data_IF_735297619778
#
_entry.id   IF_735297619778
#
_cell.length_a   1.000
_cell.length_b   1.000
_cell.length_c   1.000
_cell.angle_alpha   90.00
_cell.angle_beta   90.00
_cell.angle_gamma   90.00
#
_symmetry.space_group_name_H-M   'P 1'
#
loop_
_entity.id
_entity.type
_entity.pdbx_description
1 polymer ?
#
# COMPACT_ATOMS: atom_id res chain seq x y z
N UNK A 1 15.19 0.58 -4.83
CA UNK A 1 14.16 1.20 -4.98
C UNK A 1 13.81 2.06 -3.48
N UNK A 2 13.17 2.72 -3.56
CA UNK A 2 12.94 3.80 -2.03
C UNK A 2 12.09 3.40 -1.74
N UNK A 3 12.50 3.01 -0.21
CA UNK A 3 11.07 2.59 0.51
C UNK A 3 10.12 3.68 0.72
N UNK A 4 9.23 3.02 0.79
CA UNK A 4 7.22 3.58 0.56
C UNK A 4 7.17 3.95 2.15
N UNK A 5 7.28 5.17 2.37
CA UNK A 5 6.53 5.41 3.34
C UNK A 5 5.24 5.24 3.82
N UNK A 6 4.51 5.02 5.09
CA UNK A 6 3.67 5.09 5.80
C UNK A 6 2.76 6.50 6.13
N UNK A 7 1.75 6.65 6.62
CA UNK A 7 1.06 7.53 7.36
C UNK A 7 1.81 7.97 8.46
N UNK A 8 2.12 6.77 9.29
CA UNK A 8 3.18 7.25 10.63
C UNK A 8 4.35 7.45 10.26
N UNK A 9 5.35 6.79 9.01
CA UNK A 9 6.49 7.29 8.64
C UNK A 9 6.29 9.23 8.43
N UNK A 10 5.28 9.35 7.81
CA UNK A 10 4.96 10.91 7.43
C UNK A 10 4.85 11.82 8.77
N UNK A 11 3.88 10.55 9.62
CA UNK A 11 3.72 11.76 10.74
C UNK A 11 5.15 11.69 11.74
N UNK A 12 6.24 11.40 12.04
CA UNK A 12 7.12 11.41 12.43
C UNK A 12 8.07 12.51 11.68
N UNK A 13 8.02 12.10 10.58
CA UNK A 13 8.96 13.14 9.46
C UNK A 13 8.30 14.51 9.74
N UNK A 14 6.92 14.54 9.89
CA UNK A 14 6.39 16.07 10.30
C UNK A 14 7.11 16.54 11.28
N UNK A 15 7.28 15.80 12.58
CA UNK A 15 8.07 16.42 13.36
C UNK A 15 8.99 16.80 13.19
N UNK A 16 9.81 15.86 12.99
CA UNK A 16 11.29 16.44 12.15
C UNK A 16 11.33 17.78 11.66
N UNK A 17 10.75 17.29 10.81
CA UNK A 17 11.04 18.94 9.63
C UNK A 17 10.39 20.15 10.53
N UNK A 18 9.77 19.88 11.13
CA UNK A 18 9.25 21.48 12.10
C UNK A 18 10.42 22.18 12.15
N UNK A 19 11.87 21.63 12.63
CA UNK A 19 12.90 22.32 12.08
C UNK A 19 13.30 23.07 10.87
N UNK A 20 12.82 23.12 10.06
CA UNK A 20 12.34 23.94 8.46
C UNK A 20 11.63 25.17 9.28
N UNK A 21 10.51 25.56 10.18
CA UNK A 21 9.58 26.37 10.54
C UNK A 21 10.94 27.63 10.98
N UNK A 22 10.58 29.13 10.33
CA UNK A 22 11.36 30.48 9.98
C UNK A 22 12.64 29.81 8.76
N UNK A 23 12.91 28.93 8.65
CA UNK A 23 13.85 28.65 7.59
C UNK A 23 14.04 29.64 6.17
N UNK A 24 14.89 29.68 5.52
CA UNK A 24 14.78 30.90 4.28
C UNK A 24 15.17 29.32 3.29
N UNK A 25 14.16 29.48 2.19
CA UNK A 25 14.48 28.77 0.83
C UNK A 25 15.63 29.26 0.15
N UNK A 26 16.54 28.24 0.12
CA UNK A 26 17.56 29.97 -0.35
C UNK A 26 17.92 28.86 -1.89
N UNK A 27 18.06 27.76 -2.09
CA UNK A 27 18.22 27.21 -3.36
C UNK A 27 17.15 25.92 -4.05
N UNK A 28 16.98 25.59 -5.08
CA UNK A 28 16.21 24.12 -5.57
C UNK A 28 16.90 23.62 -6.86
N UNK A 29 17.15 22.50 -6.98
CA UNK A 29 17.37 22.01 -7.40
C UNK A 29 16.50 20.58 -8.02
N UNK A 30 17.04 20.21 -9.21
CA UNK A 30 16.12 18.90 -9.79
C UNK A 30 17.09 18.15 -10.65
N UNK A 31 17.32 16.79 -10.23
CA UNK A 31 18.45 15.82 -10.83
C UNK A 31 17.00 14.80 -11.01
N UNK A 32 16.59 14.29 -12.29
CA UNK A 32 15.71 13.54 -12.99
C UNK A 32 15.06 13.61 -12.36
N UNK A 33 14.08 12.80 -11.31
CA UNK A 33 12.96 12.74 -10.77
C UNK A 33 12.77 13.16 -9.07
N UNK A 34 14.08 13.79 -8.34
CA UNK A 34 14.56 14.14 -7.16
C UNK A 34 14.81 15.69 -7.40
N UNK A 35 13.87 16.12 -6.45
CA UNK A 35 14.41 17.85 -6.18
C UNK A 35 14.91 18.13 -4.71
N UNK A 36 16.01 18.61 -4.62
CA UNK A 36 16.72 19.36 -3.73
C UNK A 36 16.42 20.81 -3.07
N UNK A 37 15.87 20.77 -1.94
CA UNK A 37 15.41 22.19 -1.34
C UNK A 37 16.55 22.55 -0.26
N UNK A 38 17.25 23.47 -0.41
CA UNK A 38 18.54 23.99 0.39
C UNK A 38 17.68 25.35 0.91
N UNK A 39 17.71 24.93 2.37
CA UNK A 39 17.24 25.89 3.61
C UNK A 39 18.29 26.37 4.44
N UNK A 40 17.95 27.65 4.36
CA UNK A 40 19.19 28.46 5.58
C UNK A 40 18.56 28.40 6.82
N UNK A 41 18.82 27.79 7.84
CA UNK A 41 17.90 27.95 9.13
C UNK A 41 18.46 28.26 9.92
N UNK A 42 18.43 28.68 11.18
CA UNK A 42 19.27 29.42 12.21
C UNK A 42 20.54 28.28 12.76
N UNK A 43 20.03 26.84 12.82
CA UNK A 43 20.87 25.89 12.92
C UNK A 43 22.12 25.55 11.52
N UNK A 44 21.76 26.16 10.57
CA UNK A 44 23.09 26.21 9.52
C UNK A 44 22.10 26.04 7.96
N UNK A 45 22.63 25.32 7.14
CA UNK A 45 22.25 25.17 5.90
C UNK A 45 21.80 23.68 5.98
N UNK A 46 20.82 23.16 5.75
CA UNK A 46 19.95 21.97 5.91
C UNK A 46 19.57 21.35 4.05
N UNK A 47 19.89 20.28 3.55
CA UNK A 47 19.02 20.17 2.52
C UNK A 47 18.28 19.23 2.30
N UNK A 48 16.67 19.04 1.91
CA UNK A 48 15.76 18.40 1.93
C UNK A 48 15.82 17.93 0.60
N UNK A 49 15.79 15.85 0.61
CA UNK A 49 16.10 15.57 -0.80
C UNK A 49 14.42 14.92 -1.07
N UNK A 50 13.41 15.39 -2.30
CA UNK A 50 12.23 14.61 -2.36
C UNK A 50 12.27 14.00 -3.38
N UNK A 51 12.49 12.37 -3.52
CA UNK A 51 12.32 11.42 -4.42
C UNK A 51 11.00 10.80 -4.70
N UNK A 52 10.81 11.23 -6.54
CA UNK A 52 9.39 11.13 -6.06
C UNK A 52 9.20 9.43 -7.48
N UNK A 53 8.31 9.02 -6.55
CA UNK A 53 6.86 9.37 -5.89
C UNK A 53 6.68 8.85 -4.54
N UNK A 54 7.74 9.05 -3.62
CA UNK A 54 7.30 8.86 -1.81
C UNK A 54 8.41 8.83 -1.08
N UNK A 55 9.48 9.33 -1.36
CA UNK A 55 10.75 9.83 -0.73
C UNK A 55 10.87 10.43 -0.10
N UNK A 56 11.03 10.83 1.22
CA UNK A 56 11.54 12.56 1.64
C UNK A 56 12.62 12.20 2.22
N UNK A 57 13.58 12.88 2.95
CA UNK A 57 15.12 13.06 3.64
C UNK A 57 15.28 14.17 3.40
N UNK A 58 16.47 14.49 4.54
CA UNK A 58 17.41 15.69 5.02
C UNK A 58 18.65 14.74 4.33
N UNK A 59 19.50 15.20 3.50
CA UNK A 59 19.96 14.86 2.83
C UNK A 59 21.27 15.16 3.22
N UNK A 60 22.81 14.65 3.12
CA UNK A 60 23.88 15.39 2.86
C UNK A 60 24.95 14.93 1.67
N UNK A 61 24.04 14.54 0.97
CA UNK A 61 24.36 14.42 -0.74
C UNK A 61 24.91 15.20 -1.48
N UNK A 62 25.84 14.71 -2.42
CA UNK A 62 26.28 15.78 -3.30
C UNK A 62 25.81 15.51 -4.50
N UNK A 63 25.48 16.40 -5.66
CA UNK A 63 24.71 16.11 -6.20
C UNK A 63 25.26 17.15 -7.71
N UNK A 64 25.49 16.67 -9.19
CA UNK A 64 25.51 17.37 -10.00
C UNK A 64 24.09 17.43 -10.52
N UNK A 65 23.93 19.05 -10.23
CA UNK A 65 22.70 19.99 -10.89
C UNK A 65 22.49 20.29 -12.07
N UNK A 66 22.20 20.05 -13.36
CA UNK A 66 21.89 20.17 -14.87
C UNK A 66 21.94 22.31 -14.56
N UNK A 67 22.98 22.03 -15.48
CA UNK A 67 22.78 23.65 -15.83
C UNK A 67 22.09 24.57 -16.06
N UNK A 68 21.03 23.65 -16.72
CA UNK A 68 19.36 24.53 -17.42
C UNK A 68 17.86 23.47 -15.79
N UNK A 69 17.92 24.23 -15.00
CA UNK A 69 16.84 23.87 -14.66
C UNK A 69 15.41 22.71 -15.12
N UNK A 70 14.88 22.10 -15.43
CA UNK A 70 13.35 21.84 -15.91
C UNK A 70 12.24 22.80 -15.58
N UNK A 71 11.75 22.93 -16.28
CA UNK A 71 10.55 23.53 -15.79
C UNK A 71 10.01 23.90 -14.62
N UNK A 72 9.29 22.79 -13.98
CA UNK A 72 9.26 22.61 -12.92
C UNK A 72 9.96 23.30 -11.82
N UNK A 73 11.22 22.65 -11.84
CA UNK A 73 12.23 23.54 -11.14
C UNK A 73 12.58 24.61 -10.99
N UNK A 74 12.55 25.06 -12.67
CA UNK A 74 12.34 26.98 -12.66
C UNK A 74 11.35 27.47 -12.35
N UNK A 75 9.90 26.93 -11.86
CA UNK A 75 8.73 27.65 -11.58
C UNK A 75 8.66 27.48 -9.68
N UNK A 76 9.54 26.33 -9.67
CA UNK A 76 9.67 26.57 -7.78
C UNK A 76 10.64 27.87 -7.19
N UNK A 77 12.03 27.39 -8.03
CA UNK A 77 12.94 28.75 -7.85
C UNK A 77 11.94 30.43 -8.24
N UNK A 78 11.11 30.35 -9.26
CA UNK A 78 10.55 31.92 -8.96
C UNK A 78 10.13 32.64 -8.31
N UNK A 79 8.97 30.92 -7.72
CA UNK A 79 8.41 31.45 -6.50
C UNK A 79 8.66 31.45 -5.12
N UNK A 80 9.74 30.29 -4.87
CA UNK A 80 9.66 30.03 -3.09
C UNK A 80 11.08 30.80 -3.05
N UNK A 81 12.11 30.92 -3.94
CA UNK A 81 13.74 31.09 -3.58
C UNK A 81 13.52 32.88 -2.93
N UNK A 82 14.02 32.50 -1.55
CA UNK A 82 14.26 33.51 -0.87
C UNK A 82 12.70 33.71 0.14
N UNK A 83 12.00 32.79 0.13
CA UNK A 83 11.21 32.84 0.73
C UNK A 83 11.17 32.21 2.40
N UNK A 84 10.11 32.01 3.02
CA UNK A 84 10.71 31.66 4.47
C UNK A 84 9.14 30.51 4.43
N UNK A 85 9.72 29.02 5.26
CA UNK A 85 8.72 28.36 5.92
C UNK A 85 7.73 28.29 6.99
N UNK A 86 6.62 28.73 6.88
CA UNK A 86 6.45 28.86 8.21
C UNK A 86 5.64 28.40 9.27
N UNK A 87 5.33 26.89 8.32
CA UNK A 87 4.54 25.82 8.78
C UNK A 87 4.81 24.47 8.55
N UNK A 88 5.01 23.10 9.06
CA UNK A 88 5.43 21.84 8.08
C UNK A 88 4.13 20.92 9.47
N UNK A 89 3.37 20.53 8.13
CA UNK A 89 2.23 19.77 8.92
C UNK A 89 2.16 18.39 7.95
N UNK A 90 1.63 17.00 8.93
CA UNK A 90 0.71 16.26 7.52
C UNK A 90 -0.55 16.64 7.49
N UNK A 91 -1.16 16.63 6.35
CA UNK A 91 -2.50 16.65 6.05
C UNK A 91 -3.18 15.08 6.78
N UNK A 92 -4.05 15.79 7.72
CA UNK A 92 -4.86 14.82 8.29
C UNK A 92 -4.51 13.52 8.58
N UNK A 93 -4.26 12.15 8.84
CA UNK A 93 -3.90 10.88 8.91
C UNK A 93 -3.52 10.24 7.29
N UNK A 94 -2.62 11.26 6.51
CA UNK A 94 -2.52 10.74 5.15
C UNK A 94 -0.96 11.09 4.85
N UNK A 95 -0.64 10.23 3.71
CA UNK A 95 0.66 10.12 2.97
C UNK A 95 1.24 11.48 2.28
N UNK A 96 0.80 12.49 3.27
CA UNK A 96 0.83 13.95 2.39
C UNK A 96 1.46 14.81 3.34
N UNK A 97 2.13 15.53 3.29
CA UNK A 97 2.91 16.54 3.94
C UNK A 97 3.13 18.02 3.17
N UNK A 98 2.48 18.94 3.95
CA UNK A 98 2.13 20.33 3.60
C UNK A 98 3.39 21.14 4.45
N UNK A 99 4.23 22.00 3.45
CA UNK A 99 4.91 23.27 3.62
C UNK A 99 4.50 24.55 3.47
N UNK A 100 3.79 25.01 4.66
CA UNK A 100 3.23 26.59 4.10
C UNK A 100 4.30 27.56 4.13
N UNK A 101 4.15 28.05 2.79
CA UNK A 101 5.67 29.02 2.63
C UNK A 101 5.37 30.76 2.07
N UNK A 102 6.03 31.57 3.01
CA UNK A 102 5.67 33.34 2.84
C UNK A 102 7.05 33.57 2.36
N UNK A 103 6.41 34.41 1.40
CA UNK A 103 7.33 35.37 0.24
C UNK A 103 6.59 37.01 0.06
N UNK A 104 7.21 37.66 0.59
CA UNK A 104 7.03 39.26 1.10
C UNK A 104 5.34 39.16 0.72
N UNK A 105 4.46 39.22 -0.27
CA UNK A 105 3.65 39.48 0.01
C UNK A 105 2.53 37.76 -0.86
N UNK A 106 3.09 37.28 -1.13
CA UNK A 106 1.96 35.69 -1.61
C UNK A 106 2.94 34.66 -0.10
N UNK A 107 1.12 33.89 -0.74
CA UNK A 107 1.63 32.63 0.32
C UNK A 107 1.23 31.89 -0.51
N UNK A 108 2.05 30.21 0.04
CA UNK A 108 1.94 28.88 -0.90
C UNK A 108 1.93 27.81 -0.39
N UNK A 109 1.50 26.36 -0.87
CA UNK A 109 1.47 25.62 -0.25
C UNK A 109 2.47 24.72 -0.86
N UNK A 110 3.26 24.08 -0.47
CA UNK A 110 3.99 23.16 -1.34
C UNK A 110 3.97 21.95 -0.75
N UNK A 111 3.12 20.98 -1.10
CA UNK A 111 2.13 19.80 -1.09
C UNK A 111 3.26 18.70 -1.43
N UNK A 112 3.58 17.65 -0.48
CA UNK A 112 4.07 16.59 -1.57
C UNK A 112 3.47 15.11 -0.93
N UNK A 113 3.14 14.59 -1.91
CA UNK A 113 1.83 13.89 -2.26
C UNK A 113 2.88 12.22 -2.17
N UNK A 114 2.72 11.62 -1.13
CA UNK A 114 3.50 10.38 -0.65
C UNK A 114 3.80 8.89 -1.33
N UNK A 115 2.35 8.91 -2.12
CA UNK A 115 1.57 7.65 -2.50
C UNK A 115 2.06 7.42 -3.67
N UNK A 116 2.26 6.73 -4.45
CA UNK A 116 2.11 6.04 -6.16
C UNK A 116 0.72 6.25 -6.58
N UNK A 117 0.68 7.21 -7.75
CA UNK A 117 2.46 7.76 -8.53
C UNK A 117 3.21 8.41 -8.17
N UNK A 118 2.64 8.94 -6.91
CA UNK A 118 3.30 10.56 -5.97
C UNK A 118 3.27 11.82 -6.91
N UNK A 119 3.47 13.00 -5.92
CA UNK A 119 3.49 14.13 -6.17
C UNK A 119 4.46 15.30 -5.71
N UNK A 120 4.54 16.04 -6.41
CA UNK A 120 5.19 17.67 -5.35
C UNK A 120 4.30 18.65 -6.26
N UNK A 121 3.56 19.10 -5.63
CA UNK A 121 2.49 20.30 -6.01
C UNK A 121 2.61 21.85 -5.49
N UNK A 122 2.81 22.91 -6.29
CA UNK A 122 3.07 23.98 -5.86
C UNK A 122 1.57 25.09 -5.86
N UNK A 123 0.92 25.29 -4.95
CA UNK A 123 -0.06 26.06 -4.89
C UNK A 123 0.26 27.72 -4.61
N UNK A 124 -0.49 28.34 -4.88
CA UNK A 124 -0.84 30.09 -4.65
C UNK A 124 -2.24 29.82 -3.91
N UNK A 125 -1.98 30.09 -2.17
CA UNK A 125 -3.31 30.44 -1.38
C UNK A 125 -4.24 31.79 -2.50
N UNK A 126 -5.88 31.24 -2.06
CA UNK A 126 -6.16 30.04 -1.43
C UNK A 126 -5.63 28.77 -1.59
N UNK A 127 -6.59 28.06 -3.15
CA UNK A 127 -6.38 26.86 -3.57
C UNK A 127 -5.98 26.89 -5.01
N UNK A 128 -4.93 27.46 -5.49
CA UNK A 128 -4.67 27.35 -7.16
C UNK A 128 -2.87 26.96 -7.30
N UNK A 129 -3.56 25.91 -7.82
CA UNK A 129 -2.31 25.06 -8.52
C UNK A 129 -1.59 26.16 -9.27
N UNK A 130 -0.13 26.42 -9.38
CA UNK A 130 1.20 27.01 -10.22
C UNK A 130 1.23 26.29 -11.06
N UNK A 131 1.83 24.78 -10.63
CA UNK A 131 2.30 23.76 -11.33
C UNK A 131 2.64 22.56 -10.70
N UNK A 132 2.77 21.35 -10.65
CA UNK A 132 3.13 19.94 -10.45
C UNK A 132 4.51 19.16 -11.04
N UNK A 133 5.10 18.77 -10.22
CA UNK A 133 6.33 17.69 -10.96
C UNK A 133 5.22 16.65 -11.82
N UNK A 134 4.01 16.02 -11.29
CA UNK A 134 2.90 15.21 -12.37
C UNK A 134 1.77 16.28 -12.83
N UNK A 135 1.61 16.23 -13.58
CA UNK A 135 0.56 16.78 -14.34
C UNK A 135 -0.48 15.50 -14.75
N UNK A 136 -1.60 15.19 -14.09
CA UNK A 136 -2.49 14.09 -14.10
C UNK A 136 -3.84 14.44 -13.51
N UNK A 137 -4.76 13.45 -14.16
CA UNK A 137 -6.10 13.24 -13.85
C UNK A 137 -6.05 12.06 -13.26
N UNK A 138 -6.53 12.28 -11.67
CA UNK A 138 -7.29 11.37 -10.80
C UNK A 138 -8.31 10.61 -11.33
N UNK A 139 -9.32 9.88 -10.34
CA UNK A 139 -10.42 9.94 -10.44
C UNK A 139 -11.47 11.02 -9.85
N UNK A 140 -11.09 11.42 -8.90
CA UNK A 140 -11.57 12.53 -7.71
C UNK A 140 -11.17 14.03 -8.46
N UNK A 141 -9.98 13.99 -8.85
CA UNK A 141 -9.64 15.92 -9.17
C UNK A 141 -8.39 15.30 -10.47
N UNK A 142 -8.60 17.06 -10.62
CA UNK A 142 -7.11 17.13 -11.95
C UNK A 142 -6.00 18.03 -11.33
N UNK A 143 -4.76 17.35 -11.20
CA UNK A 143 -3.69 18.41 -11.08
C UNK A 143 -2.86 18.92 -12.38
N UNK A 144 -3.63 20.18 -12.69
CA UNK A 144 -3.03 21.29 -13.53
C UNK A 144 -2.93 22.24 -13.32
N UNK A 145 -2.02 22.95 -13.92
CA UNK A 145 -1.80 24.25 -13.45
C UNK A 145 -3.14 25.33 -14.41
N UNK A 146 -3.29 26.55 -12.88
CA UNK A 146 -4.41 27.52 -12.55
C UNK A 146 -5.88 27.04 -12.45
N UNK A 147 -5.78 25.57 -11.88
CA UNK A 147 -6.82 24.92 -11.22
C UNK A 147 -7.05 24.94 -9.62
N UNK A 148 -7.97 24.61 -9.53
CA UNK A 148 -7.95 24.54 -7.77
C UNK A 148 -7.56 23.12 -7.66
N UNK A 149 -6.35 23.12 -6.11
CA UNK A 149 -5.90 22.00 -5.80
C UNK A 149 -6.90 21.48 -4.38
N UNK A 150 -7.44 20.36 -4.62
CA UNK A 150 -7.47 19.38 -3.51
C UNK A 150 -7.08 18.34 -3.04
N UNK A 151 -7.30 18.03 -1.68
CA UNK A 151 -6.63 16.98 -0.92
C UNK A 151 -7.84 16.06 -1.80
N UNK A 152 -6.72 14.52 -1.58
CA UNK A 152 -7.36 13.57 -2.05
C UNK A 152 -8.86 13.01 -0.75
N UNK A 153 -9.65 12.53 -1.23
CA UNK A 153 -10.60 12.06 -0.05
C UNK A 153 -9.22 11.43 1.64
N UNK A 154 -9.73 11.70 2.35
CA UNK A 154 -9.73 10.51 3.62
C UNK A 154 -10.74 9.52 3.88
N UNK A 155 -10.01 8.94 4.45
CA UNK A 155 -11.12 7.40 4.99
C UNK A 155 -11.16 7.69 6.52
N UNK A 156 -10.37 7.78 7.34
CA UNK A 156 -9.97 8.41 8.17
C UNK A 156 -9.01 9.08 8.82
N UNK A 157 -9.05 10.12 10.28
CA UNK A 157 -8.12 10.32 10.68
C UNK A 157 -7.92 9.68 12.11
N UNK A 158 -6.81 9.13 12.54
CA UNK A 158 -6.68 8.62 13.56
C UNK A 158 -5.96 9.82 14.58
N UNK A 159 -6.14 10.80 14.69
CA UNK A 159 -5.61 12.24 15.13
C UNK A 159 -7.05 12.69 15.48
N UNK A 160 -8.16 12.65 15.17
CA UNK A 160 -9.47 13.15 15.37
C UNK A 160 -10.20 11.91 15.22
N UNK A 161 -10.18 10.57 15.11
CA UNK A 161 -11.34 9.64 15.29
C UNK A 161 -11.67 9.06 16.81
N UNK A 162 -12.75 9.51 16.92
CA UNK A 162 -13.14 9.00 18.54
C UNK A 162 -13.31 7.06 18.60
N UNK A 163 -13.05 7.33 19.46
CA UNK A 163 -13.25 5.34 20.16
C UNK A 163 -14.37 4.51 19.47
N UNK A 164 -15.54 5.45 19.33
CA UNK A 164 -16.49 5.04 19.21
C UNK A 164 -16.69 4.79 17.95
N UNK A 165 -16.27 5.73 16.69
CA UNK A 165 -16.64 5.46 15.59
C UNK A 165 -15.13 4.70 15.00
N UNK A 166 -14.36 4.17 15.73
CA UNK A 166 -12.86 3.64 15.47
C UNK A 166 -13.81 1.82 15.69
N UNK A 167 -14.60 1.92 16.89
CA UNK A 167 -14.92 0.72 16.87
C UNK A 167 -16.18 0.26 16.19
N UNK A 168 -17.17 1.13 15.46
CA UNK A 168 -17.67 0.59 14.78
C UNK A 168 -16.98 0.79 13.15
N UNK A 169 -16.05 1.09 12.74
CA UNK A 169 -14.86 1.05 11.26
C UNK A 169 -14.50 -0.46 11.97
N UNK A 170 -14.33 -1.00 12.90
CA UNK A 170 -13.63 -2.10 13.17
C UNK A 170 -14.56 -3.42 12.90
N UNK A 171 -15.81 -3.01 13.92
CA UNK A 171 -16.94 -3.99 13.97
C UNK A 171 -17.44 -4.60 12.34
N UNK A 172 -17.87 -3.35 11.65
CA UNK A 172 -18.43 -3.40 10.27
C UNK A 172 -17.87 -3.95 8.94
N UNK A 173 -16.16 -4.39 9.34
CA UNK A 173 -14.97 -4.64 8.42
C UNK A 173 -15.40 -6.09 8.48
N UNK A 174 -15.67 -6.53 6.77
CA UNK A 174 -15.76 -8.16 6.71
C UNK A 174 -14.22 -8.71 6.59
N UNK A 175 -13.26 -7.68 6.69
CA UNK A 175 -11.48 -7.93 6.92
C UNK A 175 -10.79 -8.19 8.17
N UNK A 176 -9.95 -9.13 8.21
CA UNK A 176 -9.38 -9.42 8.92
C UNK A 176 -8.55 -7.93 10.04
N UNK A 177 -8.54 -7.93 11.10
CA UNK A 177 -8.19 -6.92 11.69
C UNK A 177 -6.98 -5.73 11.40
N UNK A 178 -6.24 -6.81 10.70
CA UNK A 178 -4.96 -6.35 9.98
C UNK A 178 -4.92 -5.27 9.20
N UNK A 179 -5.90 -5.95 8.16
CA UNK A 179 -6.29 -5.33 6.69
C UNK A 179 -6.64 -4.26 7.08
N UNK A 180 -8.16 -4.12 7.98
CA UNK A 180 -8.83 -2.97 8.32
C UNK A 180 -8.03 -1.68 8.35
N UNK A 181 -7.27 -2.01 9.65
CA UNK A 181 -5.93 -1.05 10.03
C UNK A 181 -5.39 -0.66 8.85
N UNK A 182 -4.89 -1.63 8.03
CA UNK A 182 -4.00 -1.06 6.97
C UNK A 182 -4.62 0.03 6.06
N UNK A 183 -6.30 -0.55 5.67
CA UNK A 183 -6.66 0.19 5.04
C UNK A 183 -7.50 1.73 5.41
N UNK A 184 -7.31 1.99 6.90
CA UNK A 184 -7.67 3.15 7.57
C UNK A 184 -6.25 4.45 7.65
N UNK A 185 -4.95 3.61 6.75
CA UNK A 185 -3.71 4.47 6.32
C UNK A 185 -2.56 4.02 7.62
N UNK A 186 -2.86 3.11 8.44
CA UNK A 186 -1.76 2.57 9.22
C UNK A 186 -0.60 1.94 8.76
N UNK A 187 -1.30 1.15 7.60
CA UNK A 187 -0.13 0.33 6.95
C UNK A 187 -0.38 -0.77 7.35
N UNK A 188 0.37 -1.83 6.81
CA UNK A 188 -0.14 -3.81 7.29
C UNK A 188 1.22 -3.64 8.35
N UNK A 189 2.22 -3.38 8.84
CA UNK A 189 3.56 -3.24 9.42
C UNK A 189 2.97 -2.56 10.82
N UNK A 190 2.40 -1.69 10.18
CA UNK A 190 2.33 -0.81 12.09
C UNK A 190 1.01 -1.52 12.60
N UNK A 191 -0.29 -1.89 11.72
CA UNK A 191 -1.17 -2.67 12.04
C UNK A 191 -0.33 -3.60 13.09
N UNK A 192 0.47 -4.27 12.49
CA UNK A 192 0.95 -5.62 13.26
C UNK A 192 1.80 -5.16 14.99
N UNK A 193 2.25 -3.99 14.58
CA UNK A 193 3.23 -3.68 15.55
C UNK A 193 2.16 -2.95 16.52
N UNK A 194 1.14 -2.59 16.62
CA UNK A 194 0.53 -1.79 17.29
C UNK A 194 -0.44 -2.61 18.38
N UNK A 195 -0.64 -3.77 17.71
CA UNK A 195 -1.73 -5.05 17.72
C UNK A 195 -0.57 -6.13 18.64
N UNK A 196 0.44 -5.93 18.15
CA UNK A 196 1.95 -6.83 19.25
C UNK A 196 1.83 -6.85 20.37
N UNK A 197 2.00 -4.95 20.16
CA UNK A 197 2.07 -4.07 21.82
C UNK A 197 1.00 -4.10 22.55
N UNK A 198 -0.54 -4.28 22.02
CA UNK A 198 -1.78 -4.93 23.36
C UNK A 198 -1.90 -6.30 23.05
N UNK A 199 -1.27 -7.20 22.78
CA UNK A 199 -1.24 -8.55 22.36
C UNK A 199 -2.76 -9.30 22.08
N UNK A 200 -3.50 -8.48 21.36
CA UNK A 200 -4.43 -8.99 20.60
C UNK A 200 -4.18 -9.34 19.65
N UNK A 201 -4.87 -11.09 19.10
CA UNK A 201 -5.05 -11.49 18.29
C UNK A 201 -5.40 -10.62 17.11
N UNK A 202 -4.94 -11.03 15.58
CA UNK A 202 -4.69 -10.52 14.46
C UNK A 202 -6.21 -11.26 13.53
N UNK A 203 -6.79 -11.70 14.28
CA UNK A 203 -8.19 -12.49 13.75
C UNK A 203 -9.42 -12.26 14.42
N UNK A 204 -9.52 -11.52 15.32
CA UNK A 204 -10.97 -11.46 16.34
C UNK A 204 -11.44 -10.47 15.94
N UNK A 205 -12.96 -10.93 15.85
CA UNK A 205 -13.81 -9.61 16.28
C UNK A 205 -13.36 -8.95 17.75
N UNK A 206 -13.30 -7.85 17.38
CA UNK A 206 -12.78 -6.47 18.19
C UNK A 206 -13.91 -6.33 19.06
N UNK A 207 -13.63 -6.25 20.88
CA UNK A 207 -14.58 -5.49 21.47
C UNK A 207 -14.20 -4.08 21.93
N UNK A 208 -15.51 -3.54 22.13
CA UNK A 208 -15.81 -2.17 22.61
C UNK A 208 -14.37 -1.66 23.43
N UNK A 209 -14.19 -2.43 24.36
CA UNK A 209 -12.72 -2.14 25.33
C UNK A 209 -11.03 -2.91 24.61
N UNK A 210 -11.58 -3.51 23.79
CA UNK A 210 -9.88 -4.24 22.67
C UNK A 210 -9.68 -2.90 22.12
N UNK A 211 -10.92 -2.33 21.30
CA UNK A 211 -10.75 -1.29 20.02
C UNK A 211 -10.39 0.15 21.15
N UNK A 212 -10.84 0.55 22.33
CA UNK A 212 -10.33 1.34 22.98
C UNK A 212 -8.77 1.15 23.38
N UNK A 213 -8.30 0.09 23.67
CA UNK A 213 -6.65 -0.14 23.70
C UNK A 213 -5.83 0.04 22.63
N UNK A 214 -6.46 -0.58 21.40
CA UNK A 214 -5.69 -0.52 20.32
C UNK A 214 -5.32 1.35 20.18
N UNK A 215 -6.70 2.05 20.07
CA UNK A 215 -6.70 3.59 19.65
C UNK A 215 -5.56 4.02 20.89
N UNK A 216 -5.90 3.86 22.21
CA UNK A 216 -4.70 4.23 23.24
C UNK A 216 -3.35 3.71 22.76
N UNK A 217 -2.97 2.80 22.82
CA UNK A 217 -1.61 2.29 21.51
C UNK A 217 -0.99 2.76 20.50
N UNK A 218 -2.51 3.26 19.26
CA UNK A 218 -1.42 4.09 18.78
C UNK A 218 -1.31 5.40 19.06
N UNK A 219 -2.39 6.00 19.75
CA UNK A 219 -2.06 7.46 20.60
C UNK A 219 -0.85 7.48 21.39
N UNK A 220 -0.42 6.61 22.25
CA UNK A 220 1.21 6.59 22.51
C UNK A 220 2.10 6.41 21.18
N UNK A 221 1.70 5.32 20.50
CA UNK A 221 3.16 4.97 19.55
C UNK A 221 3.12 6.36 19.09
N UNK A 222 2.53 7.42 18.22
CA UNK A 222 2.31 8.85 17.55
C UNK A 222 2.70 9.57 18.39
N UNK A 223 3.16 9.54 19.46
CA UNK A 223 3.24 10.32 20.87
C UNK A 223 5.24 10.09 21.08
N UNK A 224 5.60 9.00 20.99
CA UNK A 224 6.73 8.74 21.49
C UNK A 224 7.87 9.31 20.60
N UNK A 225 9.21 9.39 21.56
CA UNK A 225 10.38 10.09 20.75
C UNK A 225 10.89 9.04 20.29
N UNK A 226 10.95 9.79 18.75
CA UNK A 226 11.82 9.33 17.36
C UNK A 226 12.81 8.26 17.96
N UNK A 227 12.99 6.96 17.26
CA UNK A 227 14.31 6.02 17.97
C UNK A 227 14.16 5.23 16.70
N UNK A 228 15.06 5.73 15.53
CA UNK A 228 15.43 5.07 14.34
C UNK A 228 15.67 3.88 14.51
N UNK A 229 15.14 2.31 13.57
CA UNK A 229 15.12 1.54 13.90
C UNK A 229 15.51 0.78 12.47
N UNK A 230 16.22 -0.01 12.33
CA UNK A 230 16.33 -0.65 10.97
C UNK A 230 16.00 -1.96 11.10
N UNK A 231 15.37 -2.74 10.37
CA UNK A 231 15.14 -4.05 10.09
C UNK A 231 15.23 -4.32 8.86
N UNK A 232 16.59 -5.41 8.58
CA UNK A 232 16.67 -5.80 7.17
C UNK A 232 17.04 -4.55 6.49
N UNK A 233 16.48 -3.71 5.49
CA UNK A 233 16.51 -2.95 4.45
C UNK A 233 15.28 -1.67 4.71
N UNK A 234 14.38 -1.28 5.56
CA UNK A 234 13.44 -0.21 5.96
C UNK A 234 13.96 -0.23 7.00
N UNK A 235 13.65 1.10 6.95
CA UNK A 235 13.72 1.78 8.55
C UNK A 235 12.57 2.74 8.85
N UNK A 236 12.20 2.24 10.15
CA UNK A 236 11.40 2.80 11.15
C UNK A 236 11.76 3.78 11.78
N UNK A 237 10.48 4.95 12.46
CA UNK A 237 11.15 6.13 12.62
C UNK A 237 11.15 5.58 14.75
N UNK A 238 10.63 4.47 14.93
CA UNK A 238 10.39 4.31 16.27
C UNK A 238 10.64 2.62 16.18
N UNK A 239 11.23 1.98 17.27
CA UNK A 239 11.73 0.41 18.23
C UNK A 239 10.21 -0.71 17.42
N UNK A 240 10.22 -1.56 16.88
CA UNK A 240 9.34 -2.54 16.70
C UNK A 240 9.86 -3.75 17.46
N UNK A 241 8.54 -4.21 18.58
CA UNK A 241 8.37 -5.26 18.90
C UNK A 241 7.83 -6.44 18.58
N UNK A 242 7.38 -6.10 17.22
CA UNK A 242 6.92 -6.81 16.36
C UNK A 242 8.16 -7.70 15.22
N UNK A 243 9.40 -6.81 15.28
CA UNK A 243 10.16 -7.03 14.04
C UNK A 243 11.60 -6.92 14.97
N UNK A 244 12.53 -7.65 14.52
CA UNK A 244 13.99 -7.70 14.84
C UNK A 244 14.90 -6.85 14.02
N UNK A 245 15.39 -6.08 14.78
CA UNK A 245 16.49 -5.02 13.87
C UNK A 245 17.07 -4.51 14.53
N UNK A 246 17.76 -3.69 14.47
CA UNK A 246 18.86 -2.46 15.22
C UNK A 246 18.82 -1.01 15.43
N UNK A 247 18.29 -0.43 16.45
CA UNK A 247 18.28 0.90 16.28
C UNK A 247 19.91 1.82 15.79
N UNK A 248 19.63 2.89 15.34
CA UNK A 248 20.91 3.66 14.77
C UNK A 248 20.67 5.02 15.04
N UNK A 249 21.65 5.24 15.92
CA UNK A 249 22.33 6.75 16.52
C UNK A 249 22.11 7.68 15.40
N UNK A 250 20.68 8.50 14.94
CA UNK A 250 20.69 9.43 14.03
C UNK A 250 19.37 9.93 13.87
N UNK A 251 19.11 10.66 13.43
CA UNK A 251 17.41 11.25 12.77
C UNK A 251 16.85 10.01 12.10
N UNK A 252 15.46 10.15 12.39
CA UNK A 252 14.62 9.69 11.45
C UNK A 252 14.76 9.42 10.06
N UNK A 253 15.42 11.30 9.50
CA UNK A 253 15.15 11.48 8.42
C UNK A 253 16.52 10.96 7.89
N UNK A 254 17.81 11.52 8.52
CA UNK A 254 18.95 10.84 8.04
C UNK A 254 19.48 8.92 8.60
N UNK A 255 18.41 8.20 8.30
CA UNK A 255 18.61 6.97 8.85
C UNK A 255 17.88 6.61 7.31
N UNK A 256 16.63 7.37 6.74
CA UNK A 256 15.73 6.98 5.57
C UNK A 256 17.11 7.43 4.62
N UNK A 257 17.95 8.37 4.36
CA UNK A 257 18.82 8.66 3.33
C UNK A 257 19.73 7.81 3.14
N UNK A 258 20.56 7.39 4.14
CA UNK A 258 21.43 6.25 4.09
C UNK A 258 21.19 4.81 4.10
N UNK A 259 19.59 4.45 4.17
CA UNK A 259 19.30 3.14 4.15
C UNK A 259 17.64 2.50 3.49
N UNK A 260 16.75 4.52 3.60
CA UNK A 260 15.75 3.92 2.70
C UNK A 260 16.05 3.55 1.04
N UNK A 261 16.93 3.80 0.84
CA UNK A 261 18.10 3.46 -0.86
C UNK A 261 18.40 2.29 -0.80
N UNK A 262 17.33 1.34 -1.56
CA UNK A 262 18.33 0.06 -1.78
C UNK A 262 19.07 0.42 -2.28
N UNK A 263 19.91 0.31 -2.36
CA UNK A 263 21.65 -0.29 -3.18
C UNK A 263 21.84 -1.59 -3.74
N UNK A 264 21.45 -1.77 -4.60
CA UNK A 264 22.26 -2.96 -5.17
C UNK A 264 21.18 -4.33 -4.92
N UNK A 265 20.85 -4.43 -3.39
CA UNK A 265 20.31 -5.80 -3.42
C UNK A 265 19.06 -6.05 -4.05
N UNK A 266 18.32 -5.33 -4.15
CA UNK A 266 17.03 -5.76 -4.92
C UNK A 266 16.74 -5.96 -6.30
N UNK A 267 18.03 -6.47 -7.32
CA UNK A 267 17.78 -7.28 -8.51
C UNK A 267 18.17 -8.54 -8.20
N UNK A 268 18.43 -9.04 -6.89
CA UNK A 268 19.06 -10.60 -6.69
C UNK A 268 17.54 -11.23 -5.97
N UNK A 269 17.33 -9.85 -5.10
CA UNK A 269 16.17 -10.45 -4.56
C UNK A 269 14.48 -10.39 -5.72
N UNK A 270 14.51 -9.33 -6.74
CA UNK A 270 13.45 -9.74 -7.58
C UNK A 270 13.77 -10.66 -8.34
N UNK A 271 15.03 -10.83 -8.85
CA UNK A 271 15.25 -12.12 -9.55
C UNK A 271 15.18 -13.54 -8.64
N UNK A 272 15.17 -13.86 -7.88
CA UNK A 272 15.03 -14.72 -6.79
C UNK A 272 13.70 -15.01 -6.73
N UNK A 273 12.55 -14.11 -6.46
CA UNK A 273 10.90 -13.72 -6.46
C UNK A 273 10.80 -14.28 -8.00
N UNK A 274 11.28 -13.93 -8.95
CA UNK A 274 10.88 -14.45 -10.36
C UNK A 274 11.02 -16.04 -10.59
N UNK A 275 12.35 -15.79 -9.95
CA UNK A 275 12.62 -17.48 -10.26
C UNK A 275 11.78 -18.32 -9.75
N UNK A 276 11.51 -18.04 -8.28
CA UNK A 276 10.18 -19.35 -7.80
C UNK A 276 9.04 -19.16 -8.37
N UNK A 277 8.57 -17.78 -9.16
CA UNK A 277 7.91 -18.26 -10.00
C UNK A 277 7.50 -18.48 -10.91
N UNK A 278 8.54 -18.67 -11.60
CA UNK A 278 8.77 -19.70 -12.75
C UNK A 278 8.91 -20.74 -12.28
N UNK A 279 9.17 -21.50 -11.31
CA UNK A 279 9.20 -22.78 -10.89
C UNK A 279 7.87 -23.02 -10.66
N UNK A 280 6.88 -22.73 -9.90
CA UNK A 280 5.79 -22.68 -9.47
C UNK A 280 4.56 -22.51 -10.86
N UNK A 281 4.69 -21.95 -12.11
CA UNK A 281 4.39 -21.59 -13.07
C UNK A 281 4.63 -23.29 -13.64
N UNK A 282 6.19 -23.60 -13.84
CA UNK A 282 6.46 -25.21 -14.67
C UNK A 282 5.63 -26.25 -14.15
N UNK A 283 5.62 -26.38 -12.45
CA UNK A 283 5.26 -27.19 -11.75
C UNK A 283 3.77 -26.84 -12.03
N UNK A 284 3.01 -26.14 -12.31
CA UNK A 284 1.79 -26.19 -12.98
C UNK A 284 1.29 -26.48 -14.58
N UNK A 285 2.34 -26.34 -14.81
CA UNK A 285 2.30 -26.45 -16.77
C UNK A 285 2.66 -28.26 -16.29
N UNK A 286 3.34 -29.15 -15.99
CA UNK A 286 3.31 -30.19 -15.44
C UNK A 286 2.48 -31.09 -15.16
N UNK A 287 1.59 -30.55 -14.47
CA UNK A 287 0.18 -30.90 -14.08
C UNK A 287 -0.89 -30.61 -15.10
N UNK A 288 -0.97 -29.44 -15.60
CA UNK A 288 -1.91 -29.47 -16.66
C UNK A 288 -1.76 -30.18 -17.92
N UNK A 289 -0.42 -30.58 -18.33
CA UNK A 289 -0.23 -31.78 -19.26
C UNK A 289 -0.37 -33.09 -18.83
N UNK A 290 -0.29 -33.29 -17.57
CA UNK A 290 -1.00 -34.98 -17.00
C UNK A 290 -2.30 -34.46 -17.12
N UNK A 291 -2.88 -33.49 -16.76
CA UNK A 291 -4.70 -33.42 -16.72
C UNK A 291 -4.96 -33.46 -18.29
N UNK A 292 -4.06 -32.88 -19.35
CA UNK A 292 -4.01 -33.26 -20.76
C UNK A 292 -4.33 -34.90 -21.09
N UNK A 293 -3.11 -35.61 -20.73
CA UNK A 293 -3.40 -37.17 -21.24
C UNK A 293 -4.27 -37.81 -20.65
N UNK A 294 -4.85 -37.50 -19.12
CA UNK A 294 -5.77 -38.22 -18.42
C UNK A 294 -7.33 -38.02 -18.89
N UNK A 295 -7.46 -36.76 -19.23
CA UNK A 295 -8.85 -36.05 -20.01
C UNK A 295 -8.62 -36.52 -21.02
N UNK A 296 -7.82 -36.83 -21.93
CA UNK A 296 -7.73 -37.43 -23.48
C UNK A 296 -7.97 -39.08 -23.59
N UNK A 297 -7.45 -39.75 -22.71
CA UNK A 297 -7.79 -41.17 -22.33
C UNK A 297 -9.26 -41.40 -21.93
N UNK A 298 -9.27 -40.81 -21.00
CA UNK A 298 -11.17 -40.50 -20.60
C UNK A 298 -11.56 -39.87 -21.88
N UNK A 299 -11.49 -39.21 -22.69
CA UNK A 299 -12.54 -39.67 -23.94
C UNK A 299 -12.33 -40.11 -24.82
N UNK A 300 -11.04 -40.81 -24.79
CA UNK A 300 -11.18 -41.90 -25.75
C UNK A 300 -11.86 -43.33 -25.32
N UNK A 301 -11.77 -43.42 -24.10
CA UNK A 301 -12.75 -44.16 -23.42
C UNK A 301 -14.15 -44.30 -23.42
N UNK A 302 -14.63 -43.03 -23.29
CA UNK A 302 -16.48 -42.80 -23.89
C UNK A 302 -16.53 -42.70 -25.47
N UNK A 303 -15.91 -42.58 -25.92
CA UNK A 303 -15.73 -42.48 -27.54
C UNK A 303 -15.79 -44.25 -27.60
N UNK A 304 -14.80 -44.62 -27.39
CA UNK A 304 -15.12 -46.38 -27.51
C UNK A 304 -16.22 -47.07 -26.96
N UNK A 305 -16.44 -46.61 -25.75
CA UNK A 305 -18.17 -46.92 -25.70
C UNK A 305 -19.29 -46.33 -25.97
N UNK A 306 -19.24 -45.48 -26.94
CA UNK A 306 -20.11 -44.52 -26.50
C UNK A 306 -21.59 -45.12 -26.98
N UNK A 307 -21.55 -46.43 -27.54
CA UNK A 307 -22.58 -46.88 -27.52
C UNK A 307 -23.44 -47.19 -26.46
N UNK A 308 -22.60 -47.28 -25.81
CA UNK A 308 -23.12 -48.05 -24.18
C UNK A 308 -23.27 -46.99 -23.24
N UNK A 309 -22.71 -45.99 -23.45
CA UNK A 309 -23.27 -44.70 -22.83
C UNK A 309 -23.93 -43.92 -22.82
N UNK A 310 -24.62 -43.91 -24.82
CA UNK A 310 -25.35 -43.13 -25.18
C UNK A 310 -26.85 -43.87 -24.78
N UNK A 311 -26.85 -45.40 -24.83
CA UNK A 311 -27.78 -46.11 -24.10
C UNK A 311 -28.86 -45.86 -22.84
N UNK A 312 -27.36 -45.99 -22.00
CA UNK A 312 -27.56 -45.60 -20.19
C UNK A 312 -27.86 -44.28 -20.09
N UNK A 313 -27.62 -43.36 -20.49
CA UNK A 313 -28.09 -41.83 -20.49
C UNK A 313 -29.36 -41.64 -21.00
N UNK A 314 -29.92 -42.33 -22.27
CA UNK A 314 -30.78 -42.44 -22.82
C UNK A 314 -31.84 -42.97 -21.33
N UNK A 315 -31.77 -44.35 -21.05
CA UNK A 315 -32.08 -44.87 -20.33
C UNK A 315 -32.46 -43.82 -18.76
N UNK A 316 -31.69 -43.77 -18.30
CA UNK A 316 -31.33 -42.66 -16.81
C UNK A 316 -32.52 -41.18 -17.24
N UNK A 317 -32.46 -40.81 -18.74
CA UNK A 317 -33.07 -39.31 -18.66
C UNK A 317 -34.96 -39.96 -18.83
N UNK A 318 -34.68 -41.40 -19.58
CA UNK A 318 -36.12 -41.37 -19.70
C UNK A 318 -36.74 -41.81 -18.07
N UNK A 319 -36.37 -42.78 -17.14
CA UNK A 319 -36.53 -43.06 -15.78
C UNK A 319 -36.75 -41.86 -15.28
N UNK A 320 -35.53 -41.02 -15.14
CA UNK A 320 -35.61 -39.58 -14.62
C UNK A 320 -37.06 -38.84 -14.96
N UNK A 321 -37.66 -38.66 -15.76
CA UNK A 321 -38.66 -38.37 -16.41
C UNK A 321 -40.32 -38.90 -15.91
N UNK A 322 -40.04 -40.25 -15.90
CA UNK A 322 -41.13 -41.01 -15.04
C UNK A 322 -41.40 -41.04 -13.31
N UNK A 323 -39.95 -41.04 -12.62
CA UNK A 323 -40.21 -41.43 -11.58
C UNK A 323 -39.41 -39.79 -10.54
N UNK A 324 -39.51 -39.90 -9.53
CA UNK A 324 -39.12 -38.98 -8.24
C UNK A 324 -37.07 -39.68 -7.82
N UNK A 325 -36.80 -38.09 -7.49
CA UNK A 325 -34.81 -38.78 -7.25
C UNK A 325 -35.20 -40.25 -6.36
N UNK A 326 -35.31 -39.90 -5.20
CA UNK A 326 -35.84 -41.35 -4.38
C UNK A 326 -36.04 -42.68 -5.48
N UNK A 327 -36.96 -43.04 -6.17
CA UNK A 327 -36.91 -43.65 -7.00
C UNK A 327 -36.18 -44.03 -8.16
N UNK A 328 -35.82 -43.43 -8.60
CA UNK A 328 -34.53 -43.43 -9.47
C UNK A 328 -33.14 -43.75 -8.96
N UNK A 329 -32.61 -43.29 -7.66
CA UNK A 329 -31.95 -44.15 -6.67
C UNK A 329 -32.06 -45.77 -6.42
N UNK A 330 -33.56 -46.07 -6.07
CA UNK A 330 -33.59 -47.53 -5.74
C UNK A 330 -33.29 -48.40 -7.25
N UNK A 331 -33.57 -47.64 -8.43
CA UNK A 331 -33.94 -48.08 -9.57
C UNK A 331 -31.97 -48.17 -10.22
N UNK A 332 -31.33 -47.41 -10.30
CA UNK A 332 -29.76 -47.21 -10.10
C UNK A 332 -29.42 -47.79 -9.54
N UNK A 333 -29.56 -48.36 -8.07
CA UNK A 333 -29.00 -49.30 -6.99
C UNK A 333 -29.09 -51.24 -7.52
N UNK A 334 -29.68 -51.24 -8.80
CA UNK A 334 -30.00 -52.66 -9.48
C UNK A 334 -28.64 -52.94 -10.57
N UNK A 335 -28.05 -51.40 -10.53
CA UNK A 335 -27.07 -51.60 -11.87
C UNK A 335 -25.81 -51.63 -11.13
N UNK A 336 -25.02 -53.10 -11.29
CA UNK A 336 -23.77 -53.06 -10.74
C UNK A 336 -22.45 -51.96 -11.12
N UNK A 337 -22.73 -51.16 -12.02
CA UNK A 337 -21.90 -50.11 -12.25
C UNK A 337 -22.10 -49.08 -11.42
N UNK A 338 -23.25 -48.88 -10.84
CA UNK A 338 -23.67 -47.71 -10.07
C UNK A 338 -23.23 -47.33 -9.12
N UNK A 339 -22.62 -46.75 -8.32
CA UNK A 339 -21.94 -45.94 -6.86
C UNK A 339 -22.86 -44.83 -6.46
N UNK A 340 -22.66 -44.22 -6.50
CA UNK A 340 -23.53 -42.65 -6.06
C UNK A 340 -24.93 -42.01 -6.50
N UNK A 341 -25.41 -41.84 -6.08
CA UNK A 341 -26.30 -40.33 -6.45
C UNK A 341 -26.49 -39.44 -5.88
N UNK A 342 -25.61 -38.09 -6.09
CA UNK A 342 -25.70 -36.96 -5.41
C UNK A 342 -27.00 -36.48 -5.30
N UNK A 343 -28.18 -36.04 -4.30
CA UNK A 343 -29.41 -35.73 -5.09
C UNK A 343 -29.39 -34.00 -5.02
N UNK A 344 -28.24 -33.49 -4.23
CA UNK A 344 -28.50 -31.75 -4.27
C UNK A 344 -27.62 -31.76 -5.31
N UNK A 345 -26.82 -32.28 -6.00
CA UNK A 345 -26.46 -31.64 -7.44
C UNK A 345 -26.67 -32.79 -8.62
N UNK A 346 -27.37 -33.93 -8.73
CA UNK A 346 -28.10 -33.94 -9.43
C UNK A 346 -27.42 -34.52 -10.27
N UNK A 347 -26.35 -35.17 -9.52
CA UNK A 347 -25.13 -36.14 -10.46
C UNK A 347 -24.89 -37.50 -10.07
N UNK A 348 -25.28 -38.15 -11.16
CA UNK A 348 -24.69 -39.66 -10.86
C UNK A 348 -23.77 -39.66 -11.40
N UNK A 349 -22.81 -41.15 -9.88
CA UNK A 349 -21.37 -41.41 -10.27
C UNK A 349 -21.66 -43.05 -10.71
N UNK A 350 -20.96 -43.54 -11.86
CA UNK A 350 -20.89 -44.78 -11.98
C UNK A 350 -19.29 -45.36 -12.23
N UNK A 351 -18.76 -46.19 -12.11
CA UNK A 351 -17.87 -47.32 -12.14
C UNK A 351 -17.65 -48.14 -13.00
N UNK A 352 -16.78 -48.15 -13.90
CA UNK A 352 -16.35 -48.65 -15.16
C UNK A 352 -14.96 -49.28 -15.46
#
# INVERSE_FOLDING_TARGET
MVQELSAVDVHFLSKEFKSLISAKIEKIYQVENTIYFRFYSKSGKVTLKAVIPGFLSFSKEDFDAPDFPPAFCALLRKHLSGAFVRDVYQQGFERILVFDISSKELEFLLIFELFKPGNVVLVKKPNTILDSFLRKRFKDRLIAPKKDYFFPPSQADFNVLSEKEFFTLVSESDRSLVKTLASLGLGGLWAEEVLTRVKISKTAKVTIEEASLIMRALRNLLSEQTSPYLVESRVFPVKMDSLQGKSLACSFSEALDRHGEEKVTTILEKKSKYISLIEIQEKRLLELEKEIVDNQAKGDFIYQNYGSFSELLKKIKELRTSNSLDELEELLKKNSKFKELNKKEKKIVLEF
#
